data_IF_162144558834
#
_entry.id   IF_162144558834
#
_cell.length_a   1.000
_cell.length_b   1.000
_cell.length_c   1.000
_cell.angle_alpha   90.00
_cell.angle_beta   90.00
_cell.angle_gamma   90.00
#
_symmetry.space_group_name_H-M   'P 1'
#
loop_
_entity.id
_entity.type
_entity.pdbx_description
1 polymer ?
#
# COMPACT_ATOMS: atom_id res chain seq x y z
N UNK A 1 3.74 -2.47 -20.68
CA UNK A 1 3.92 -1.17 -21.07
C UNK A 1 4.19 -0.26 -19.60
N UNK A 2 5.19 0.26 -19.75
CA UNK A 2 5.60 0.98 -17.86
C UNK A 2 4.65 1.53 -17.58
N UNK A 3 4.42 1.78 -15.95
CA UNK A 3 3.70 3.43 -15.50
C UNK A 3 3.94 4.42 -16.17
N UNK A 4 3.20 5.39 -16.53
CA UNK A 4 2.94 6.63 -16.72
C UNK A 4 4.40 7.60 -16.30
N UNK A 5 4.66 8.81 -16.72
CA UNK A 5 5.06 9.69 -16.10
C UNK A 5 4.39 10.16 -14.32
N UNK A 6 5.34 10.28 -13.20
CA UNK A 6 4.55 10.41 -11.95
C UNK A 6 3.84 11.62 -12.02
N UNK A 7 2.40 11.84 -11.53
CA UNK A 7 1.83 13.32 -11.59
C UNK A 7 2.35 14.08 -10.21
N UNK A 8 3.07 13.38 -9.18
CA UNK A 8 3.81 13.85 -8.28
C UNK A 8 5.23 13.19 -7.51
N UNK A 9 6.08 13.98 -7.25
CA UNK A 9 7.16 13.34 -6.81
C UNK A 9 7.87 14.26 -5.69
N UNK A 10 7.57 13.39 -4.24
CA UNK A 10 8.02 14.66 -3.44
C UNK A 10 8.76 13.53 -2.27
N UNK A 11 8.65 13.70 -1.21
CA UNK A 11 9.96 13.65 -0.41
C UNK A 11 9.11 13.80 0.84
N UNK A 12 8.70 12.55 2.28
CA UNK A 12 8.10 12.25 3.00
C UNK A 12 9.50 11.78 4.40
N UNK A 13 9.21 12.05 5.48
CA UNK A 13 10.55 11.70 6.49
C UNK A 13 9.28 10.43 6.86
N UNK A 14 10.96 9.14 7.14
CA UNK A 14 10.04 7.83 7.92
C UNK A 14 9.65 8.27 9.32
N UNK A 15 8.59 7.67 9.74
CA UNK A 15 8.41 7.49 11.44
C UNK A 15 9.61 7.03 12.21
N UNK A 16 10.04 6.39 11.46
CA UNK A 16 11.18 5.83 12.14
C UNK A 16 12.61 6.37 13.48
N UNK A 17 12.80 7.96 12.14
CA UNK A 17 14.22 8.10 12.59
C UNK A 17 13.83 9.58 11.74
N UNK A 18 12.98 10.17 10.88
CA UNK A 18 13.14 11.11 10.23
C UNK A 18 13.62 10.82 8.94
N UNK A 19 14.41 9.91 8.09
CA UNK A 19 15.21 9.70 6.97
C UNK A 19 14.33 9.84 5.75
N UNK A 20 14.83 10.74 4.94
CA UNK A 20 14.00 11.27 3.89
C UNK A 20 13.66 9.88 2.72
N UNK A 21 12.70 9.99 2.62
CA UNK A 21 11.99 8.75 1.26
C UNK A 21 11.50 9.72 0.19
N UNK A 22 11.95 8.88 -1.00
CA UNK A 22 11.55 9.23 -2.19
C UNK A 22 10.37 8.59 -3.18
N UNK A 23 9.58 9.60 -2.65
CA UNK A 23 7.95 9.06 -3.42
C UNK A 23 7.36 9.62 -4.12
N UNK A 24 6.70 8.66 -4.98
CA UNK A 24 6.00 9.07 -6.66
C UNK A 24 4.57 8.87 -6.39
N UNK A 25 3.56 9.30 -6.71
CA UNK A 25 2.39 9.23 -7.36
C UNK A 25 1.36 9.72 -8.48
N UNK A 26 0.90 8.26 -8.92
CA UNK A 26 0.31 8.42 -10.12
C UNK A 26 -1.25 8.43 -10.22
N UNK A 27 -2.05 9.76 -10.78
CA UNK A 27 -3.15 9.90 -10.80
C UNK A 27 -3.72 9.46 -11.85
N UNK A 28 -4.94 8.57 -12.02
CA UNK A 28 -5.81 8.38 -13.23
C UNK A 28 -6.96 9.34 -13.75
N UNK A 29 -6.53 9.65 -14.89
CA UNK A 29 -7.16 10.99 -15.70
C UNK A 29 -8.75 11.44 -14.52
N UNK A 30 -9.27 10.48 -14.93
CA UNK A 30 -10.90 10.62 -14.83
C UNK A 30 -11.22 11.43 -13.03
N UNK A 31 -10.32 11.44 -11.91
CA UNK A 31 -9.88 11.69 -10.51
C UNK A 31 -10.09 13.14 -10.90
N UNK A 32 -9.66 13.92 -11.90
CA UNK A 32 -9.55 14.77 -11.94
C UNK A 32 -10.96 15.64 -12.49
N UNK A 33 -11.83 14.83 -12.69
CA UNK A 33 -13.38 15.04 -12.75
C UNK A 33 -14.45 15.74 -11.96
N UNK A 34 -15.05 16.21 -11.73
CA UNK A 34 -15.99 16.65 -10.82
C UNK A 34 -16.21 15.20 -9.72
N UNK A 35 -16.01 14.98 -8.97
CA UNK A 35 -16.43 13.58 -8.30
C UNK A 35 -18.08 13.26 -8.39
N UNK A 36 -18.71 12.47 -9.00
CA UNK A 36 -20.62 12.78 -8.63
C UNK A 36 -20.09 11.86 -6.97
N UNK A 37 -21.05 11.37 -6.57
CA UNK A 37 -21.52 11.34 -5.16
C UNK A 37 -21.26 9.42 -4.82
N UNK A 38 -21.31 8.86 -6.15
CA UNK A 38 -20.95 7.39 -6.23
C UNK A 38 -19.60 7.05 -6.73
N UNK A 39 -18.95 7.92 -6.72
CA UNK A 39 -17.48 7.85 -7.33
C UNK A 39 -16.94 7.32 -5.32
N UNK A 40 -16.19 6.36 -6.12
CA UNK A 40 -15.26 5.27 -5.13
C UNK A 40 -14.11 5.86 -5.07
N UNK A 41 -13.40 5.98 -4.10
CA UNK A 41 -11.57 6.46 -4.58
C UNK A 41 -11.09 5.15 -4.30
N UNK A 42 -10.04 4.67 -5.06
CA UNK A 42 -9.29 3.66 -4.96
C UNK A 42 -7.99 4.01 -4.42
N UNK A 43 -6.82 3.63 -4.32
CA UNK A 43 -5.78 3.75 -3.96
C UNK A 43 -5.07 2.47 -3.85
N UNK A 44 -3.54 2.61 -4.50
CA UNK A 44 -2.77 1.05 -4.13
C UNK A 44 -1.24 1.62 -3.81
N UNK A 45 -0.67 0.90 -2.94
CA UNK A 45 1.01 1.07 -2.56
C UNK A 45 1.33 -0.17 -3.30
N UNK A 46 2.32 0.03 -4.08
CA UNK A 46 3.63 -1.03 -4.27
C UNK A 46 4.48 -0.53 -4.48
N UNK A 47 5.30 -1.24 -3.37
CA UNK A 47 6.70 -1.70 -2.39
C UNK A 47 7.70 -2.64 -3.27
N UNK A 48 8.70 -2.08 -3.55
CA UNK A 48 9.84 -2.50 -4.66
C UNK A 48 10.60 -3.64 -3.96
N UNK A 49 11.35 -4.43 -4.54
CA UNK A 49 12.16 -5.80 -4.32
C UNK A 49 13.21 -5.01 -3.22
N UNK A 50 14.28 -6.11 -2.56
CA UNK A 50 15.49 -5.99 -1.81
C UNK A 50 16.14 -4.94 -2.43
N UNK A 51 16.70 -3.36 -1.77
CA UNK A 51 17.54 -2.91 -1.89
C UNK A 51 18.53 -2.84 -2.41
N UNK A 52 19.58 -3.49 -1.33
CA UNK A 52 21.08 -3.88 -1.96
C UNK A 52 21.25 -4.66 -3.14
N UNK A 53 20.26 -5.31 -3.91
CA UNK A 53 20.48 -5.71 -4.90
C UNK A 53 19.86 -5.28 -6.29
N UNK A 54 19.65 -3.36 -5.97
CA UNK A 54 19.08 -2.79 -7.00
C UNK A 54 17.67 -2.69 -7.02
N UNK A 55 17.20 -2.61 -6.42
CA UNK A 55 15.43 -2.97 -5.87
C UNK A 55 15.41 -1.37 -5.71
N UNK A 56 13.90 -0.90 -6.65
CA UNK A 56 13.91 0.01 -6.31
C UNK A 56 12.53 0.52 -6.98
N UNK A 57 11.53 1.68 -7.09
CA UNK A 57 10.05 1.65 -7.45
C UNK A 57 10.47 1.98 -8.85
N UNK A 58 11.84 2.08 -9.66
CA UNK A 58 11.69 1.61 -11.05
C UNK A 58 11.79 0.11 -11.48
N UNK A 59 11.81 -0.18 -10.85
CA UNK A 59 11.60 -2.22 -11.07
C UNK A 59 10.71 -2.42 -11.93
N UNK A 60 11.11 -3.31 -13.26
CA UNK A 60 10.19 -3.73 -14.02
C UNK A 60 9.25 -4.29 -13.47
N UNK A 61 8.86 -5.06 -12.66
CA UNK A 61 7.87 -5.61 -11.80
C UNK A 61 6.58 -4.80 -10.79
N UNK A 62 7.17 -3.40 -10.45
CA UNK A 62 6.76 -2.50 -9.80
C UNK A 62 5.87 -1.50 -10.77
N UNK A 63 6.64 -1.60 -12.06
CA UNK A 63 6.64 -0.21 -12.88
C UNK A 63 5.00 -1.67 -13.84
N UNK A 64 5.44 -2.80 -13.78
CA UNK A 64 4.27 -3.58 -14.95
C UNK A 64 2.71 -3.36 -13.89
N UNK A 65 2.58 -4.05 -12.50
CA UNK A 65 2.02 -4.20 -11.49
C UNK A 65 1.29 -2.77 -10.75
N UNK A 66 1.94 -1.30 -10.99
CA UNK A 66 1.46 -0.31 -10.97
C UNK A 66 0.68 0.17 -12.35
N UNK A 67 1.24 -0.01 -13.25
CA UNK A 67 0.68 0.03 -14.40
C UNK A 67 -0.55 -0.46 -14.78
N UNK A 68 -0.92 -1.75 -14.00
CA UNK A 68 -2.28 -2.60 -14.19
C UNK A 68 -3.54 -2.08 -13.15
N UNK A 69 -2.69 -1.04 -11.99
CA UNK A 69 -3.41 -0.91 -11.31
C UNK A 69 -3.82 0.45 -11.47
N UNK A 70 -2.78 1.28 -12.37
CA UNK A 70 -3.52 2.62 -12.59
C UNK A 70 -4.47 2.84 -13.59
N UNK A 71 -4.17 1.68 -14.59
CA UNK A 71 -5.27 1.60 -15.98
C UNK A 71 -6.30 1.46 -15.12
N UNK A 72 -6.93 0.42 -14.01
CA UNK A 72 -7.62 0.26 -13.16
C UNK A 72 -8.52 0.99 -12.40
N UNK A 73 -7.64 2.28 -12.34
CA UNK A 73 -8.54 3.72 -11.92
C UNK A 73 -8.03 3.98 -10.45
N UNK A 74 -7.09 3.03 -10.57
CA UNK A 74 -5.94 3.29 -8.74
C UNK A 74 -5.54 4.41 -9.02
N UNK A 75 -5.27 5.40 -7.53
CA UNK A 75 -4.58 6.53 -6.96
C UNK A 75 -2.86 5.02 -6.80
N UNK A 76 -2.19 5.56 -7.76
CA UNK A 76 -0.81 4.51 -7.64
C UNK A 76 -0.06 5.44 -6.47
N UNK A 77 0.55 4.58 -5.43
CA UNK A 77 1.98 5.27 -4.79
C UNK A 77 2.94 4.08 -4.80
N UNK A 78 4.54 4.92 -5.10
CA UNK A 78 4.95 4.25 -5.13
C UNK A 78 6.45 4.70 -4.36
N UNK A 79 7.37 4.39 -3.66
CA UNK A 79 8.51 4.85 -2.87
C UNK A 79 9.87 3.81 -2.97
N UNK A 80 10.50 4.85 -2.75
CA UNK A 80 11.85 4.35 -2.01
C UNK A 80 11.80 3.77 -0.80
N UNK A 81 12.64 2.58 0.04
CA UNK A 81 12.95 2.47 0.88
C UNK A 81 13.82 3.10 1.44
N UNK A 82 14.12 3.05 2.66
CA UNK A 82 15.73 3.39 3.22
C UNK A 82 16.96 2.93 2.44
N UNK A 83 17.95 3.71 1.98
CA UNK A 83 18.86 2.76 1.00
C UNK A 83 18.70 2.61 -0.32
N UNK A 84 17.62 2.84 -1.33
CA UNK A 84 17.32 2.99 -2.14
C UNK A 84 17.22 3.85 -2.96
N UNK A 85 17.28 4.18 -4.40
CA UNK A 85 17.29 5.23 -5.28
C UNK A 85 18.03 6.81 -4.48
N UNK A 86 16.89 7.83 -4.34
CA UNK A 86 17.52 8.67 -3.77
C UNK A 86 17.43 8.95 -2.12
N UNK A 87 16.32 7.64 -1.52
CA UNK A 87 16.12 7.72 -0.26
C UNK A 87 17.28 7.73 0.56
N UNK A 88 17.63 8.22 2.10
CA UNK A 88 17.81 8.26 2.93
C UNK A 88 18.63 7.08 3.52
N UNK A 89 19.42 7.34 4.14
CA UNK A 89 19.70 5.77 4.97
C UNK A 89 20.55 4.36 4.18
N UNK A 90 20.60 3.52 5.06
CA UNK A 90 20.70 2.13 4.49
C UNK A 90 19.83 0.55 4.91
N UNK A 91 19.83 0.00 3.82
CA UNK A 91 18.54 -1.20 4.52
C UNK A 91 19.40 -1.77 5.62
N UNK A 92 18.37 -2.11 6.78
CA UNK A 92 18.71 -2.83 8.01
C UNK A 92 18.52 -4.40 7.18
N UNK A 93 19.37 -5.24 8.45
CA UNK A 93 19.07 -6.61 8.68
C UNK A 93 17.36 -6.82 9.31
N UNK A 94 16.92 -6.25 9.93
CA UNK A 94 16.18 -6.45 10.88
C UNK A 94 14.43 -5.86 10.12
N UNK A 95 14.45 -5.24 9.25
CA UNK A 95 13.35 -4.99 8.68
C UNK A 95 12.57 -4.01 9.10
N UNK A 96 12.69 -3.79 10.56
CA UNK A 96 12.09 -3.18 10.94
C UNK A 96 11.79 -1.40 10.58
N UNK A 97 12.97 -0.63 10.45
CA UNK A 97 13.64 0.61 10.05
C UNK A 97 12.30 0.66 8.63
N UNK A 98 12.76 -0.48 7.75
CA UNK A 98 11.97 -0.83 5.92
C UNK A 98 10.06 -0.59 6.50
N UNK A 99 9.75 -1.13 7.41
CA UNK A 99 8.35 -1.22 7.71
C UNK A 99 8.19 0.04 8.36
N UNK A 100 9.01 0.62 9.06
CA UNK A 100 8.37 2.27 9.65
C UNK A 100 8.23 3.02 8.35
N UNK A 101 9.21 2.95 7.47
CA UNK A 101 9.21 3.56 5.93
C UNK A 101 7.83 3.21 5.17
N UNK A 102 7.51 1.66 5.32
CA UNK A 102 6.24 1.97 4.62
C UNK A 102 5.04 2.09 5.44
N UNK A 103 4.81 2.20 6.54
CA UNK A 103 3.77 2.69 7.53
C UNK A 103 3.83 4.47 7.29
N UNK A 104 5.02 5.12 7.27
CA UNK A 104 5.18 6.45 6.79
C UNK A 104 4.45 6.65 5.47
N UNK A 105 4.40 5.74 4.21
CA UNK A 105 3.97 5.84 3.08
C UNK A 105 2.51 5.37 3.18
N UNK A 106 2.02 4.50 3.83
CA UNK A 106 0.51 4.18 4.10
C UNK A 106 -0.07 5.10 4.97
N UNK A 107 0.63 6.21 5.83
CA UNK A 107 0.08 7.06 6.90
C UNK A 107 -0.55 8.58 5.72
N UNK A 108 0.93 8.51 4.36
CA UNK A 108 0.33 9.71 3.72
C UNK A 108 -0.65 9.19 2.93
N UNK A 109 -0.83 8.25 2.38
CA UNK A 109 -1.62 7.82 1.01
C UNK A 109 -3.11 7.45 2.27
N UNK A 110 -3.06 7.20 2.78
CA UNK A 110 -4.76 7.32 4.32
C UNK A 110 -4.93 8.50 4.14
N UNK A 111 -4.09 9.76 4.03
CA UNK A 111 -4.53 10.54 4.29
C UNK A 111 -4.77 11.60 2.78
N UNK A 112 -4.05 11.46 2.48
CA UNK A 112 -4.40 11.61 1.00
C UNK A 112 -5.71 11.37 0.19
N UNK A 113 -6.04 10.01 0.70
CA UNK A 113 -7.33 9.61 -0.12
C UNK A 113 -8.30 10.18 0.74
N UNK A 114 -8.24 10.39 1.73
CA UNK A 114 -9.40 10.77 2.60
C UNK A 114 -9.88 12.33 2.37
N UNK A 115 -8.38 13.33 1.93
CA UNK A 115 -8.91 14.61 1.55
C UNK A 115 -9.04 14.64 0.19
N UNK A 116 -9.37 13.40 -0.39
CA UNK A 116 -9.69 13.04 -2.15
C UNK A 116 -11.50 13.08 -1.75
N UNK A 117 -12.34 12.57 -0.47
CA UNK A 117 -13.76 12.25 -0.68
C UNK A 117 -14.25 13.70 -0.67
N UNK A 118 -15.91 13.74 -1.58
CA UNK A 118 -16.48 14.77 -1.31
C UNK A 118 -16.64 15.02 0.03
N UNK A 119 -17.21 16.75 0.31
CA UNK A 119 -17.48 16.92 1.82
C UNK A 119 -19.08 17.30 1.26
N UNK A 120 -19.44 16.54 1.93
CA UNK A 120 -21.02 16.57 2.35
C UNK A 120 -21.38 15.70 1.33
N UNK A 121 -22.57 14.86 1.80
CA UNK A 121 -23.92 14.27 1.29
C UNK A 121 -23.95 12.97 2.16
N UNK A 122 -24.36 12.62 2.89
CA UNK A 122 -25.07 11.48 3.62
C UNK A 122 -26.49 11.16 2.75
N UNK A 123 -26.05 10.37 1.68
CA UNK A 123 -27.41 9.71 1.22
C UNK A 123 -27.78 8.33 1.91
N UNK A 124 -28.31 8.41 3.17
CA UNK A 124 -29.14 7.46 3.89
C UNK A 124 -29.61 5.95 2.61
N UNK A 125 -29.09 5.81 1.55
CA UNK A 125 -29.94 4.61 0.95
C UNK A 125 -29.28 4.44 0.30
N UNK A 126 -27.90 3.91 -0.17
CA UNK A 126 -26.99 3.19 -0.71
C UNK A 126 -26.25 2.07 -0.20
N UNK A 127 -26.45 0.54 -0.24
CA UNK A 127 -26.25 0.27 0.58
C UNK A 127 -24.55 -0.08 1.34
N UNK A 128 -24.13 -0.02 2.25
CA UNK A 128 -22.84 -0.25 3.13
C UNK A 128 -21.48 -0.40 2.08
N UNK A 129 -21.22 0.02 1.08
CA UNK A 129 -19.60 0.20 0.25
C UNK A 129 -18.53 1.04 0.66
N UNK A 130 -17.51 0.39 1.00
CA UNK A 130 -16.59 1.56 1.36
C UNK A 130 -16.23 2.76 0.61
N UNK A 131 -15.99 3.74 1.59
CA UNK A 131 -15.76 4.99 0.26
C UNK A 131 -14.33 4.87 -0.14
N UNK A 132 -13.83 4.57 0.72
CA UNK A 132 -11.82 4.36 0.31
C UNK A 132 -11.54 2.35 -0.04
N UNK A 133 -11.05 2.47 -1.13
CA UNK A 133 -10.68 1.18 -1.34
C UNK A 133 -8.69 0.99 -1.57
N UNK A 134 -8.21 0.06 -0.50
CA UNK A 134 -6.64 0.70 -0.55
C UNK A 134 -6.31 -0.76 -0.46
N UNK A 135 -5.24 -0.53 -1.46
CA UNK A 135 -4.72 -2.00 -1.78
C UNK A 135 -2.82 -1.78 -1.78
N UNK A 136 -2.57 -2.68 -0.42
CA UNK A 136 -1.23 -2.36 0.37
C UNK A 136 -0.57 -3.79 -0.68
N UNK A 137 0.30 -3.65 -1.19
CA UNK A 137 0.99 -4.40 -1.95
C UNK A 137 2.55 -4.22 -2.15
N UNK A 138 3.31 -5.18 -2.70
CA UNK A 138 4.80 -4.89 -2.99
C UNK A 138 5.53 -6.27 -3.09
N UNK A 139 6.40 -6.22 -3.82
CA UNK A 139 7.05 -7.24 -4.90
C UNK A 139 8.20 -7.50 -3.80
N UNK A 140 8.51 -9.26 -4.22
CA UNK A 140 9.91 -9.83 -3.32
C UNK A 140 9.45 -9.21 -1.51
N UNK A 141 10.95 -8.83 -1.68
CA UNK A 141 11.27 -7.90 -0.24
C UNK A 141 10.31 -7.24 0.45
N UNK A 142 9.61 -6.28 -0.89
CA UNK A 142 8.41 -5.61 -0.37
C UNK A 142 6.94 -6.00 -0.23
N UNK A 143 6.28 -6.85 -0.65
CA UNK A 143 5.98 -8.27 -0.33
C UNK A 143 5.75 -8.59 1.34
N UNK A 144 7.17 -8.82 0.94
CA UNK A 144 7.46 -9.30 3.11
C UNK A 144 6.98 -8.25 3.91
N UNK A 145 7.35 -6.84 3.62
CA UNK A 145 6.99 -5.74 4.31
C UNK A 145 5.61 -5.44 4.45
N UNK A 146 4.58 -5.34 3.13
CA UNK A 146 3.29 -4.90 3.27
C UNK A 146 2.54 -6.27 3.99
N UNK A 147 2.70 -7.37 4.28
CA UNK A 147 2.48 -8.37 4.99
C UNK A 147 2.54 -8.36 6.11
N UNK A 148 3.52 -7.54 6.52
CA UNK A 148 3.35 -7.00 8.67
C UNK A 148 3.29 -5.42 8.97
N UNK A 149 2.13 -4.93 7.90
CA UNK A 149 1.98 -3.36 8.29
C UNK A 149 0.89 -3.08 9.15
N UNK A 150 0.97 -2.32 9.76
CA UNK A 150 -0.45 -2.11 10.82
C UNK A 150 -2.02 -2.47 10.37
N UNK A 151 -2.57 -2.84 10.89
CA UNK A 151 -3.93 -2.92 10.36
C UNK A 151 -4.54 -1.22 10.52
N UNK A 152 -5.83 -0.78 9.43
CA UNK A 152 -5.64 0.12 9.25
C UNK A 152 -6.55 1.25 10.31
N UNK A 153 -6.91 0.06 11.47
CA UNK A 153 -7.63 0.94 12.31
C UNK A 153 -6.77 1.65 13.68
N UNK A 154 -4.91 1.16 13.26
CA UNK A 154 -3.99 1.18 13.92
C UNK A 154 -3.63 2.73 13.28
N UNK A 155 -3.56 2.77 12.14
CA UNK A 155 -2.76 3.75 11.05
C UNK A 155 -3.80 4.86 11.33
N UNK A 156 -5.24 4.68 11.26
CA UNK A 156 -6.16 5.82 11.69
C UNK A 156 -6.30 6.21 13.13
N UNK A 157 -5.48 5.50 13.86
CA UNK A 157 -5.22 6.37 15.63
C UNK A 157 -4.69 6.86 15.25
N UNK A 158 -3.56 6.55 14.64
CA UNK A 158 -1.96 7.18 14.82
C UNK A 158 -1.53 8.34 13.74
N UNK A 159 -2.73 8.39 12.99
CA UNK A 159 -2.70 9.73 12.06
C UNK A 159 -3.83 10.62 12.41
N UNK A 160 -4.74 10.37 13.61
CA UNK A 160 -5.86 10.95 13.96
C UNK A 160 -5.56 12.55 14.47
N UNK A 161 -6.48 13.42 13.83
CA UNK A 161 -6.28 14.69 13.66
C UNK A 161 -5.84 15.10 15.60
N UNK A 162 -4.81 15.70 15.80
CA UNK A 162 -4.70 16.08 17.32
C UNK A 162 -3.70 15.16 17.82
N UNK A 163 -3.67 13.90 16.95
CA UNK A 163 -2.78 12.77 17.71
C UNK A 163 -1.48 12.79 17.79
N UNK A 164 -0.72 14.03 16.74
CA UNK A 164 0.79 14.83 16.95
C UNK A 164 0.84 15.85 16.69
N UNK A 165 1.87 16.27 17.22
CA UNK A 165 2.44 17.65 17.23
C UNK A 165 2.52 17.97 15.78
N UNK A 166 2.55 19.63 15.75
CA UNK A 166 2.57 19.83 14.07
C UNK A 166 4.14 19.65 13.25
N UNK A 167 5.48 19.67 14.65
CA UNK A 167 6.74 19.36 14.28
C UNK A 167 7.31 17.98 13.86
N UNK A 168 6.70 16.78 14.33
CA UNK A 168 6.20 15.43 14.15
C UNK A 168 6.69 15.11 13.19
N UNK A 169 7.51 14.22 12.72
CA UNK A 169 7.07 13.36 11.26
C UNK A 169 5.94 12.79 11.15
N UNK A 170 4.57 12.51 11.94
CA UNK A 170 3.38 12.12 11.40
C UNK A 170 2.72 13.53 11.08
N UNK A 171 2.62 14.17 12.02
CA UNK A 171 2.60 16.15 11.72
C UNK A 171 2.83 16.17 10.18
N UNK A 172 4.50 16.13 9.49
CA UNK A 172 5.04 16.54 8.22
C UNK A 172 4.50 15.57 7.29
N UNK A 173 4.12 13.98 7.63
CA UNK A 173 3.43 13.50 6.47
C UNK A 173 1.87 13.58 6.18
N UNK A 174 1.01 14.20 7.05
CA UNK A 174 -0.06 14.60 6.75
C UNK A 174 -0.26 15.87 6.31
N UNK A 175 0.81 16.68 6.43
CA UNK A 175 0.88 18.24 5.59
C UNK A 175 1.05 18.15 4.41
N UNK A 176 1.96 16.95 4.17
CA UNK A 176 2.39 16.99 2.45
C UNK A 176 1.14 16.25 2.16
N UNK A 177 0.65 15.11 2.73
CA UNK A 177 -0.56 14.68 2.12
C UNK A 177 -2.08 15.55 1.69
N UNK A 178 -2.00 16.46 2.83
CA UNK A 178 -3.27 17.34 2.57
C UNK A 178 -2.66 18.55 1.55
N UNK A 179 -1.25 18.80 1.27
CA UNK A 179 -1.02 19.78 0.41
C UNK A 179 -1.09 19.21 -1.21
N UNK A 180 -0.57 17.84 -1.64
CA UNK A 180 -0.53 17.03 -2.64
C UNK A 180 -2.40 17.30 -2.94
N UNK A 181 -3.07 17.07 -1.92
CA UNK A 181 -4.63 16.71 -2.48
C UNK A 181 -4.97 18.00 -2.78
N UNK A 182 -4.85 18.93 -2.01
CA UNK A 182 -5.38 20.24 -2.45
C UNK A 182 -4.54 20.93 -4.03
N UNK A 183 -3.26 20.05 -4.65
CA UNK A 183 -2.94 20.28 -5.70
C UNK A 183 -3.31 19.36 -6.55
N UNK A 184 -4.39 18.40 -6.44
CA UNK A 184 -4.67 17.54 -7.16
C UNK A 184 -6.04 17.95 -7.59
N UNK A 185 -6.84 19.02 -6.73
CA UNK A 185 -7.97 19.67 -7.04
C UNK A 185 -8.17 20.69 -7.56
N UNK A 186 -8.32 20.78 -8.89
CA UNK A 186 -8.83 22.41 -9.24
C UNK A 186 -8.52 23.22 -8.36
N UNK A 187 -8.24 24.91 -8.02
CA UNK A 187 -8.42 25.82 -7.09
C UNK A 187 -9.88 25.94 -7.27
N UNK A 188 -10.87 25.95 -6.26
CA UNK A 188 -12.48 26.14 -5.95
C UNK A 188 -12.19 27.58 -6.49
N UNK A 189 -13.84 27.75 -7.35
CA UNK A 189 -13.94 28.88 -7.62
C UNK A 189 -14.83 29.53 -6.20
N UNK A 190 -14.36 30.33 -6.01
CA UNK A 190 -14.98 31.04 -4.45
C UNK A 190 -16.81 30.59 -4.37
N UNK A 191 -16.81 29.67 -3.65
CA UNK A 191 -18.16 29.77 -3.22
C UNK A 191 -18.07 29.91 -1.11
N UNK A 192 -18.76 30.87 -0.92
CA UNK A 192 -18.29 30.86 0.75
C UNK A 192 -19.70 29.85 0.92
N UNK A 193 -19.53 28.82 1.22
CA UNK A 193 -20.75 27.97 2.10
C UNK A 193 -19.77 27.69 3.42
N UNK A 194 -20.59 27.80 4.93
CA UNK A 194 -20.35 27.92 5.89
C UNK A 194 -19.80 26.24 6.33
N UNK A 195 -18.96 26.09 6.73
CA UNK A 195 -18.13 24.75 7.27
C UNK A 195 -18.48 23.83 8.41
N UNK A 196 -19.60 22.69 7.90
CA UNK A 196 -20.53 22.78 8.72
C UNK A 196 -19.30 20.70 8.95
N UNK A 197 -19.09 20.83 10.57
CA UNK A 197 -18.33 20.08 11.44
C UNK A 197 -18.78 18.96 11.67
N UNK A 198 -19.24 18.23 10.35
CA UNK A 198 -19.34 16.44 10.59
C UNK A 198 -18.54 15.54 10.08
N UNK A 199 -17.87 14.98 11.08
CA UNK A 199 -16.90 13.72 10.72
C UNK A 199 -17.18 13.14 9.89
N UNK A 200 -16.61 12.81 8.88
CA UNK A 200 -16.96 11.78 7.57
C UNK A 200 -17.43 10.37 8.24
N UNK A 201 -18.05 9.77 7.74
CA UNK A 201 -18.28 8.15 8.03
C UNK A 201 -17.19 7.78 7.12
N UNK A 202 -16.42 7.53 7.16
CA UNK A 202 -14.54 6.72 6.51
C UNK A 202 -14.62 5.25 6.49
N UNK A 203 -15.34 4.85 5.46
CA UNK A 203 -15.47 3.54 5.84
C UNK A 203 -13.92 2.83 4.75
N UNK A 204 -13.31 2.61 5.21
CA UNK A 204 -12.06 2.28 4.43
C UNK A 204 -11.53 0.63 4.19
N UNK A 205 -11.59 0.00 2.92
CA UNK A 205 -11.39 -1.42 2.89
C UNK A 205 -10.32 -1.43 2.55
N UNK A 206 -9.41 -2.18 3.32
CA UNK A 206 -7.68 -2.74 2.79
C UNK A 206 -7.84 -4.03 2.18
N UNK A 207 -7.09 -4.36 1.13
CA UNK A 207 -6.88 -5.05 0.19
C UNK A 207 -5.46 -5.67 0.33
N UNK A 208 -4.82 -6.58 0.22
CA UNK A 208 -3.53 -6.94 -0.33
C UNK A 208 -2.97 -7.39 -1.24
N UNK A 209 -1.97 -7.07 -1.81
CA UNK A 209 -1.59 -7.93 -3.04
C UNK A 209 0.30 -8.04 -3.22
N UNK A 210 1.07 -9.48 -3.06
CA UNK A 210 2.02 -9.74 -2.69
C UNK A 210 2.33 -10.62 -3.86
N UNK A 211 3.45 -10.21 -4.31
CA UNK A 211 3.76 -10.44 -5.73
C UNK A 211 5.43 -11.48 -5.43
N UNK A 212 5.60 -12.26 -5.80
CA UNK A 212 6.65 -13.37 -5.42
C UNK A 212 7.06 -13.06 -4.18
N UNK A 213 6.34 -13.83 -2.72
CA UNK A 213 6.21 -13.69 -1.37
C UNK A 213 8.00 -13.99 -1.32
N UNK A 214 8.52 -13.67 -0.44
CA UNK A 214 9.64 -14.48 0.50
C UNK A 214 8.80 -15.40 1.70
N UNK A 215 8.99 -16.47 1.67
CA UNK A 215 8.09 -17.33 2.71
C UNK A 215 9.96 -17.73 3.60
N UNK A 216 9.57 -18.36 5.00
CA UNK A 216 11.06 -19.05 6.05
C UNK A 216 11.73 -20.17 4.84
N UNK A 217 12.74 -20.43 4.88
CA UNK A 217 13.48 -19.52 5.79
C UNK A 217 14.22 -17.93 5.10
N UNK A 218 13.67 -17.62 4.06
CA UNK A 218 14.69 -16.53 3.34
C UNK A 218 13.78 -14.87 4.05
N UNK A 219 12.24 -15.06 4.81
CA UNK A 219 11.98 -14.18 5.63
C UNK A 219 11.91 -14.78 6.95
N UNK A 220 13.35 -15.55 7.14
CA UNK A 220 13.20 -15.51 8.88
C UNK A 220 14.07 -14.82 9.47
N UNK A 221 14.51 -13.48 9.16
CA UNK A 221 14.88 -12.32 9.23
C UNK A 221 13.98 -11.33 10.00
N UNK A 222 12.87 -11.31 9.72
CA UNK A 222 11.57 -11.19 9.94
C UNK A 222 10.74 -11.29 10.99
N UNK A 223 10.89 -12.89 11.26
CA UNK A 223 9.32 -13.86 11.99
C UNK A 223 9.82 -13.53 13.39
N UNK A 224 11.39 -13.26 13.93
CA UNK A 224 11.60 -13.48 15.32
C UNK A 224 11.35 -12.22 15.81
N UNK A 225 10.98 -11.23 15.06
CA UNK A 225 10.76 -9.74 15.57
C UNK A 225 9.50 -9.38 16.10
N UNK A 226 8.47 -10.44 16.11
CA UNK A 226 6.78 -10.12 15.93
C UNK A 226 6.12 -9.52 17.25
N UNK A 227 7.30 -8.86 17.94
CA UNK A 227 7.07 -7.35 19.06
C UNK A 227 6.77 -6.40 18.48
N UNK A 228 6.47 -5.98 17.36
CA UNK A 228 6.47 -4.68 16.74
C UNK A 228 5.74 -3.80 17.50
N UNK A 229 6.41 -3.40 18.87
CA UNK A 229 5.60 -2.43 19.49
C UNK A 229 6.42 -1.40 18.65
N UNK A 230 5.74 -0.75 17.79
CA UNK A 230 6.15 0.75 17.05
C UNK A 230 5.98 1.52 18.02
N UNK A 231 7.07 1.92 18.88
CA UNK A 231 7.14 3.06 19.45
C UNK A 231 7.23 4.22 19.47
N UNK A 232 6.79 4.98 18.19
CA UNK A 232 6.08 5.92 17.41
C UNK A 232 5.97 7.35 18.34
N UNK A 233 7.02 8.03 18.91
CA UNK A 233 7.11 8.95 19.63
C UNK A 233 6.29 9.21 20.91
N UNK A 234 6.48 8.38 21.88
CA UNK A 234 5.94 8.24 23.21
C UNK A 234 4.41 7.96 23.26
N UNK A 235 3.75 7.26 21.47
CA UNK A 235 2.49 6.38 22.35
C UNK A 235 2.70 5.12 21.88
N UNK A 236 2.40 4.05 22.97
CA UNK A 236 2.56 3.39 22.84
C UNK A 236 1.05 2.78 22.53
N UNK A 237 0.76 2.62 21.28
CA UNK A 237 -0.55 1.74 20.98
C UNK A 237 -0.59 0.26 21.20
N UNK A 238 -1.10 0.11 22.11
CA UNK A 238 -0.84 -1.51 22.64
C UNK A 238 -1.96 -2.52 22.17
N UNK A 239 -1.80 -1.77 20.66
CA UNK A 239 -2.76 -3.24 19.71
C UNK A 239 -1.34 -4.55 19.82
N UNK A 240 -1.94 -5.47 19.45
CA UNK A 240 -1.00 -6.59 19.60
C UNK A 240 -1.18 -6.86 17.53
N UNK A 241 0.02 -6.46 17.10
CA UNK A 241 -0.14 -6.50 16.02
C UNK A 241 -0.38 -7.49 15.28
N UNK A 242 -1.65 -8.19 14.55
CA UNK A 242 -2.33 -9.21 14.21
C UNK A 242 -1.02 -9.95 13.72
N UNK A 243 -0.95 -11.22 13.76
CA UNK A 243 -0.28 -12.24 13.08
C UNK A 243 -0.47 -11.86 11.19
N UNK A 244 0.64 -11.70 10.51
CA UNK A 244 0.73 -11.34 9.29
C UNK A 244 -0.39 -12.59 8.59
N UNK A 245 -0.36 -14.28 8.74
CA UNK A 245 -1.61 -15.01 9.00
C UNK A 245 -2.80 -14.69 9.08
N UNK A 246 -3.28 -13.95 10.15
CA UNK A 246 -4.54 -13.76 10.03
C UNK A 246 -4.96 -12.06 9.51
N UNK A 247 -4.28 -10.98 8.99
CA UNK A 247 -4.39 -10.37 8.63
C UNK A 247 -4.71 -10.77 7.18
N UNK A 248 -3.63 -11.21 6.22
CA UNK A 248 -3.99 -11.49 5.36
C UNK A 248 -5.26 -12.44 4.59
N UNK A 249 -5.26 -13.33 5.76
CA UNK A 249 -6.59 -14.52 5.35
C UNK A 249 -8.16 -13.83 5.83
N UNK A 250 -8.10 -12.71 6.75
CA UNK A 250 -9.38 -11.53 7.27
C UNK A 250 -9.59 -10.78 6.14
N UNK A 251 -8.45 -10.30 5.28
CA UNK A 251 -8.69 -9.07 4.10
C UNK A 251 -8.70 -10.14 2.48
N UNK A 252 -8.84 -9.43 1.87
CA UNK A 252 -8.83 -10.16 0.69
C UNK A 252 -7.33 -10.00 0.25
N UNK A 253 -6.68 -10.79 -0.42
CA UNK A 253 -5.37 -10.71 -0.85
C UNK A 253 -5.28 -11.73 -2.09
N UNK A 254 -4.24 -11.46 -2.85
CA UNK A 254 -3.47 -12.35 -3.77
C UNK A 254 -2.39 -12.13 -3.55
N UNK A 255 -2.07 -13.25 -3.63
CA UNK A 255 -0.46 -13.80 -3.74
C UNK A 255 -0.17 -14.32 -4.88
N UNK A 256 0.85 -13.33 -6.04
CA UNK A 256 1.53 -13.69 -7.16
C UNK A 256 2.28 -14.54 -7.45
N UNK A 257 2.67 -15.58 -7.93
CA UNK A 257 3.76 -16.13 -8.01
C UNK A 257 4.34 -17.56 -8.89
N UNK A 258 5.71 -16.91 -9.38
CA UNK A 258 6.10 -18.14 -10.13
C UNK A 258 6.21 -19.72 -10.24
N UNK A 259 6.36 -20.48 -11.04
CA UNK A 259 6.44 -22.19 -10.64
C UNK A 259 8.07 -21.76 -10.58
N UNK A 260 9.20 -21.64 -11.43
CA UNK A 260 10.67 -21.03 -11.60
C UNK A 260 11.02 -20.25 -10.41
N UNK A 261 10.81 -19.71 -9.51
CA UNK A 261 10.81 -19.12 -8.30
C UNK A 261 12.40 -19.75 -8.19
N UNK A 262 13.14 -18.38 -7.72
CA UNK A 262 14.72 -19.66 -7.75
C UNK A 262 14.70 -19.05 -5.82
N UNK A 263 14.08 -17.91 -5.37
CA UNK A 263 14.30 -17.77 -3.69
C UNK A 263 13.19 -18.13 -3.44
N UNK A 264 12.16 -18.21 -3.64
CA UNK A 264 11.05 -19.22 -2.63
C UNK A 264 10.36 -20.39 -3.82
N UNK A 265 11.09 -21.54 -3.34
CA UNK A 265 10.43 -23.30 -4.24
C UNK A 265 9.01 -22.39 -4.30
N UNK A 266 7.95 -22.93 -5.73
CA UNK A 266 6.53 -23.31 -6.03
C UNK A 266 6.03 -24.55 -4.59
N UNK A 267 6.59 -25.68 -4.48
CA UNK A 267 5.93 -26.39 -3.68
C UNK A 267 5.49 -25.58 -2.37
N UNK A 268 6.40 -25.07 -1.60
CA UNK A 268 6.57 -23.98 -0.47
C UNK A 268 5.22 -23.02 -0.82
N UNK A 269 5.75 -22.30 -1.93
CA UNK A 269 4.32 -21.11 -1.93
C UNK A 269 2.84 -21.71 -1.99
N UNK A 270 2.78 -22.84 -3.05
CA UNK A 270 1.24 -23.85 -2.93
C UNK A 270 1.03 -24.07 -1.77
N UNK A 271 1.72 -24.51 -0.90
CA UNK A 271 1.55 -25.15 0.62
C UNK A 271 0.84 -24.18 1.40
N UNK A 272 1.78 -22.90 1.51
CA UNK A 272 1.38 -21.68 2.18
C UNK A 272 0.03 -21.32 1.56
N UNK A 273 0.06 -21.33 0.35
CA UNK A 273 -1.54 -20.65 -0.17
C UNK A 273 -2.78 -21.80 0.01
N UNK A 274 -2.26 -22.69 0.37
CA UNK A 274 -3.36 -23.54 0.06
C UNK A 274 -3.89 -23.64 2.10
N UNK A 275 -2.82 -23.38 2.92
CA UNK A 275 -3.10 -23.31 4.39
C UNK A 275 -3.89 -21.84 4.47
N UNK A 276 -3.41 -21.13 4.10
CA UNK A 276 -3.94 -19.59 4.06
C UNK A 276 -5.59 -19.70 3.50
N UNK A 277 -5.76 -20.19 2.45
CA UNK A 277 -7.19 -20.60 1.99
C UNK A 277 -8.13 -21.41 2.55
N UNK A 278 -7.36 -22.50 3.86
CA UNK A 278 -8.05 -23.31 4.72
C UNK A 278 -9.01 -22.21 5.85
N UNK A 279 -8.17 -21.12 5.94
CA UNK A 279 -8.61 -20.52 7.15
C UNK A 279 -10.18 -20.21 7.14
N UNK A 280 -10.55 -20.33 8.43
CA UNK A 280 -12.23 -20.36 7.93
C UNK A 280 -12.77 -18.55 7.51
N UNK A 281 -13.66 -18.46 6.83
CA UNK A 281 -13.79 -17.25 5.92
C UNK A 281 -12.55 -16.55 5.08
N UNK A 282 -11.88 -17.14 5.27
CA UNK A 282 -10.22 -16.29 4.13
C UNK A 282 -10.72 -15.98 2.83
N UNK A 283 -10.60 -14.96 2.64
CA UNK A 283 -10.53 -14.28 1.22
C UNK A 283 -9.15 -14.05 0.37
N UNK A 284 -8.40 -15.16 0.76
CA UNK A 284 -6.67 -15.18 0.43
C UNK A 284 -6.91 -16.34 -0.60
N UNK A 285 -6.50 -15.53 -2.27
CA UNK A 285 -6.01 -15.85 -3.24
C UNK A 285 -4.51 -16.16 -3.58
N UNK A 286 -3.62 -17.57 -4.09
CA UNK A 286 -2.56 -17.41 -4.04
C UNK A 286 -2.91 -17.59 -5.59
N UNK A 287 -2.29 -17.32 -6.59
CA UNK A 287 -1.99 -17.84 -8.33
C UNK A 287 -0.81 -17.61 -8.69
N UNK A 288 -0.19 -19.48 -9.38
CA UNK A 288 0.59 -19.57 -9.89
C UNK A 288 0.82 -19.37 -11.14
N UNK A 289 1.59 -18.77 -11.98
CA UNK A 289 1.86 -18.16 -12.94
C UNK A 289 2.67 -19.31 -13.96
N UNK A 290 2.57 -19.98 -14.60
CA UNK A 290 3.45 -21.40 -15.30
C UNK A 290 4.45 -20.37 -16.53
N UNK A 291 5.65 -20.91 -15.93
CA UNK A 291 6.91 -20.31 -16.50
C UNK A 291 7.67 -19.79 -15.87
N UNK A 292 6.84 -18.45 -15.10
CA UNK A 292 7.22 -16.98 -14.32
C UNK A 292 8.73 -17.85 -13.43
N UNK A 293 9.49 -17.13 -13.32
CA UNK A 293 10.73 -16.71 -12.35
C UNK A 293 10.27 -15.53 -11.41
N UNK A 294 11.63 -15.25 -10.40
CA UNK A 294 11.52 -14.77 -9.00
C UNK A 294 11.22 -13.14 -10.04
N UNK A 295 11.81 -12.80 -11.01
CA UNK A 295 12.18 -11.25 -11.65
C UNK A 295 11.30 -11.08 -12.96
N UNK A 296 10.10 -11.96 -13.26
CA UNK A 296 9.22 -11.76 -14.51
C UNK A 296 9.60 -11.81 -15.89
N UNK A 297 10.31 -12.21 -15.98
CA UNK A 297 11.20 -11.95 -17.31
C UNK A 297 10.62 -12.93 -18.29
N UNK A 298 10.26 -13.74 -18.18
CA UNK A 298 9.95 -14.97 -18.96
C UNK A 298 8.73 -14.79 -20.35
N UNK A 299 8.63 -14.88 -21.63
CA UNK A 299 7.74 -14.54 -22.49
C UNK A 299 6.56 -15.02 -21.83
N UNK A 300 5.83 -13.96 -21.84
CA UNK A 300 4.11 -14.14 -21.71
C UNK A 300 3.98 -14.24 -20.19
N UNK A 301 4.61 -14.18 -19.46
CA UNK A 301 4.29 -14.32 -17.99
C UNK A 301 3.93 -12.90 -17.68
N UNK A 302 4.50 -12.00 -17.98
CA UNK A 302 3.90 -10.45 -17.63
C UNK A 302 2.40 -9.89 -17.84
N UNK A 303 1.99 -10.84 -19.22
CA UNK A 303 0.75 -10.54 -19.57
C UNK A 303 -0.40 -11.39 -18.69
N UNK A 304 0.35 -12.76 -18.33
CA UNK A 304 -0.45 -13.71 -17.72
C UNK A 304 -1.23 -12.78 -16.42
N UNK A 305 0.30 -12.62 -15.54
CA UNK A 305 0.04 -11.69 -14.30
C UNK A 305 -0.81 -11.01 -14.37
N UNK A 306 -0.87 -9.58 -15.32
CA UNK A 306 -1.55 -8.88 -15.54
C UNK A 306 -2.87 -9.15 -15.77
N UNK A 307 -3.65 -10.07 -16.29
CA UNK A 307 -4.79 -10.84 -16.78
C UNK A 307 -5.35 -11.41 -15.03
N UNK A 308 -4.66 -11.71 -14.47
CA UNK A 308 -4.67 -12.11 -13.34
C UNK A 308 -5.24 -11.32 -12.04
N UNK A 309 -4.58 -10.28 -12.35
CA UNK A 309 -4.53 -9.19 -11.48
C UNK A 309 -5.88 -8.39 -11.49
N UNK A 310 -5.61 -7.91 -13.20
CA UNK A 310 -7.62 -7.51 -13.68
C UNK A 310 -8.55 -7.88 -13.02
N UNK A 311 -8.55 -9.51 -13.40
CA UNK A 311 -9.31 -10.33 -12.93
C UNK A 311 -9.76 -10.29 -11.20
N UNK A 312 -8.85 -9.90 -10.37
CA UNK A 312 -8.94 -10.05 -9.08
C UNK A 312 -9.47 -8.71 -8.97
N UNK A 313 -8.98 -7.52 -9.46
CA UNK A 313 -9.36 -6.53 -9.32
C UNK A 313 -10.78 -6.02 -9.52
N UNK A 314 -11.26 -6.33 -10.39
CA UNK A 314 -12.98 -6.63 -10.59
C UNK A 314 -13.72 -6.85 -9.86
N UNK A 315 -13.11 -7.65 -8.66
CA UNK A 315 -14.01 -7.85 -7.60
C UNK A 315 -13.88 -6.65 -6.13
N UNK A 316 -12.83 -6.14 -6.59
CA UNK A 316 -12.71 -5.13 -5.61
C UNK A 316 -13.45 -3.53 -5.92
#
# INVERSE_FOLDING_TARGET
MSLPRPSFSFWIPSVHDGTKLECRLYIPGGLQDKPTPATRIRGAIVAHPYAPLGGCYNDPVVNFIGRELYEEGFVVGTFNFRGAGRSGGRTSWTAKPELADYVSFYGFMLQYLRELLPRGHQSETEAQRPDIQLVLGGYSYGSLIASHVPTVDVMMNLFAPGSAAADSFLGQIGRAAGKIAASTREPPHEEGGEISTTTPCDSICVSYLLVSPLLPPVSSFLTVFSTLAIDLGGRSAQARPARPAEQLSAHRTLALFGDGDAFTSVRKLQRWSAEMGRIPQSRFQGCEIKGAGHFWREDGVETEARRVLREWLRGI
#
